data_IF_041760475184
#
_entry.id   IF_041760475184
#
_cell.length_a   1.000
_cell.length_b   1.000
_cell.length_c   1.000
_cell.angle_alpha   90.00
_cell.angle_beta   90.00
_cell.angle_gamma   90.00
#
_symmetry.space_group_name_H-M   'P 1'
#
loop_
_entity.id
_entity.type
_entity.pdbx_description
1 polymer ?
#
# COMPACT_ATOMS: atom_id res chain seq x y z
N UNK A 1 13.33 118.99 -84.44
CA UNK A 1 13.51 117.74 -83.83
C UNK A 1 14.44 117.06 -84.12
N UNK A 2 14.63 116.55 -85.21
CA UNK A 2 15.46 115.66 -85.85
C UNK A 2 16.63 115.83 -85.25
N UNK A 3 17.30 117.04 -85.86
CA UNK A 3 18.88 117.47 -85.49
C UNK A 3 19.25 117.64 -83.94
N UNK A 4 18.03 117.49 -83.62
CA UNK A 4 18.32 117.54 -81.93
C UNK A 4 18.55 116.30 -81.12
N UNK A 5 18.18 114.98 -82.11
CA UNK A 5 18.54 113.77 -81.73
C UNK A 5 19.06 113.23 -82.64
N UNK A 6 20.18 113.38 -83.27
CA UNK A 6 21.16 112.39 -84.32
C UNK A 6 20.40 111.43 -85.42
N UNK A 7 18.77 111.93 -85.92
CA UNK A 7 18.40 111.33 -87.00
C UNK A 7 18.62 112.23 -88.32
N UNK A 8 19.43 111.62 -89.67
CA UNK A 8 19.02 111.97 -90.20
C UNK A 8 17.95 112.09 -91.09
N UNK A 9 17.10 110.84 -91.04
CA UNK A 9 15.19 111.17 -91.17
C UNK A 9 14.45 110.88 -90.14
N UNK A 10 13.09 110.52 -90.87
CA UNK A 10 12.06 110.87 -89.73
C UNK A 10 11.60 109.12 -89.31
N UNK A 11 12.25 108.43 -89.99
CA UNK A 11 12.22 106.40 -89.68
C UNK A 11 13.39 106.49 -88.92
N UNK A 12 14.38 107.13 -89.20
CA UNK A 12 15.80 106.60 -88.29
C UNK A 12 15.33 107.32 -86.78
N UNK A 13 14.80 108.13 -86.58
CA UNK A 13 13.87 108.58 -85.73
C UNK A 13 13.20 107.92 -84.88
N UNK A 14 12.07 107.05 -85.85
CA UNK A 14 10.57 106.36 -84.90
C UNK A 14 11.70 105.20 -84.61
N UNK A 15 12.87 104.49 -85.66
CA UNK A 15 13.59 103.25 -85.03
C UNK A 15 14.35 103.61 -83.78
N UNK A 16 15.08 104.55 -83.84
CA UNK A 16 15.39 104.85 -82.38
C UNK A 16 14.54 104.92 -81.03
N UNK A 17 13.19 105.43 -81.30
CA UNK A 17 12.48 105.82 -80.19
C UNK A 17 12.06 104.62 -79.80
N UNK A 18 11.76 103.81 -80.68
CA UNK A 18 11.45 102.08 -80.41
C UNK A 18 12.64 101.48 -79.41
N UNK A 19 13.68 101.82 -80.64
CA UNK A 19 15.10 101.04 -79.25
C UNK A 19 14.76 101.40 -78.28
N UNK A 20 14.91 102.69 -77.84
CA UNK A 20 14.63 103.41 -76.79
C UNK A 20 13.58 103.02 -75.50
N UNK A 21 12.52 102.70 -76.13
CA UNK A 21 11.56 102.02 -75.63
C UNK A 21 11.59 100.55 -75.27
N UNK A 22 11.81 100.21 -76.28
CA UNK A 22 12.49 98.40 -75.46
C UNK A 22 13.59 98.41 -74.76
N UNK A 23 14.37 99.05 -74.51
CA UNK A 23 15.66 99.39 -73.64
C UNK A 23 14.79 99.72 -72.23
N UNK A 24 13.70 100.97 -72.13
CA UNK A 24 13.52 101.06 -70.98
C UNK A 24 12.69 100.05 -70.61
N UNK A 25 11.84 99.50 -71.44
CA UNK A 25 11.17 97.78 -71.39
C UNK A 25 12.30 97.09 -70.92
N UNK A 26 12.93 96.51 -71.31
CA UNK A 26 13.86 95.56 -70.83
C UNK A 26 14.34 95.89 -69.38
N UNK A 27 14.76 97.75 -69.26
CA UNK A 27 15.48 97.82 -67.99
C UNK A 27 14.39 97.33 -66.68
N UNK A 28 13.07 97.83 -66.87
CA UNK A 28 11.73 97.84 -66.24
C UNK A 28 11.80 95.99 -65.84
N UNK A 29 11.90 95.12 -66.71
CA UNK A 29 11.52 93.68 -66.57
C UNK A 29 12.88 92.98 -65.66
N UNK A 30 14.18 93.84 -66.05
CA UNK A 30 15.41 93.31 -65.29
C UNK A 30 15.31 93.86 -63.27
N UNK A 31 15.11 94.92 -63.65
CA UNK A 31 14.53 95.29 -62.40
C UNK A 31 13.82 94.57 -61.36
N UNK A 32 12.00 94.66 -62.14
CA UNK A 32 11.04 93.25 -61.41
C UNK A 32 11.80 91.94 -61.53
N UNK A 33 13.06 91.05 -62.05
CA UNK A 33 13.70 90.21 -61.71
C UNK A 33 14.12 90.29 -60.70
N UNK A 34 15.53 91.00 -60.86
CA UNK A 34 16.15 91.66 -59.74
C UNK A 34 15.45 91.78 -58.46
N UNK A 35 14.20 92.60 -58.20
CA UNK A 35 13.47 92.26 -56.98
C UNK A 35 12.85 91.29 -56.30
N UNK A 36 12.53 89.99 -57.47
CA UNK A 36 11.81 89.02 -57.16
C UNK A 36 13.06 88.27 -56.38
N UNK A 37 14.34 88.16 -57.38
CA UNK A 37 15.15 87.48 -56.77
C UNK A 37 15.90 87.46 -55.42
N UNK A 38 15.74 88.85 -55.14
CA UNK A 38 16.08 89.28 -53.50
C UNK A 38 15.12 89.26 -52.99
N UNK A 39 14.41 89.13 -53.23
CA UNK A 39 13.11 88.47 -52.39
C UNK A 39 12.96 87.03 -51.94
N UNK A 40 13.61 86.28 -53.45
CA UNK A 40 13.25 85.05 -53.35
C UNK A 40 14.52 84.78 -51.57
N UNK A 41 15.87 85.30 -52.41
CA UNK A 41 16.92 84.66 -51.42
C UNK A 41 17.17 85.30 -50.31
N UNK A 42 16.35 86.60 -50.00
CA UNK A 42 16.31 87.20 -48.51
C UNK A 42 17.73 87.78 -48.79
N UNK A 43 18.90 87.42 -47.39
CA UNK A 43 20.02 88.04 -47.17
C UNK A 43 21.00 86.87 -47.83
N UNK A 44 20.86 85.78 -48.49
CA UNK A 44 21.79 84.94 -49.19
C UNK A 44 21.97 85.81 -50.58
N UNK A 45 23.17 85.16 -50.89
CA UNK A 45 23.46 84.89 -52.19
C UNK A 45 23.40 84.22 -52.79
N UNK A 46 22.62 83.81 -54.26
CA UNK A 46 22.88 82.85 -55.01
C UNK A 46 23.38 82.01 -55.01
N UNK A 47 24.96 82.31 -54.75
CA UNK A 47 25.96 80.90 -54.98
C UNK A 47 26.45 80.46 -53.54
N UNK A 48 26.31 81.20 -52.16
CA UNK A 48 25.55 81.03 -51.01
C UNK A 48 24.38 79.98 -50.82
N UNK A 49 23.26 79.82 -51.59
CA UNK A 49 22.55 79.03 -51.25
C UNK A 49 22.46 77.72 -52.14
N UNK A 50 23.39 77.62 -53.42
CA UNK A 50 23.64 76.66 -54.22
C UNK A 50 24.96 75.73 -53.08
N UNK A 51 25.62 76.34 -52.12
CA UNK A 51 26.80 75.87 -51.85
C UNK A 51 25.97 75.02 -50.21
N UNK A 52 24.78 75.17 -49.70
CA UNK A 52 24.08 74.89 -48.39
C UNK A 52 23.37 74.28 -49.43
N UNK A 53 22.68 73.95 -50.02
CA UNK A 53 21.89 72.39 -51.29
C UNK A 53 23.34 71.70 -51.36
N UNK A 54 24.11 71.97 -51.91
CA UNK A 54 25.31 70.79 -52.01
C UNK A 54 25.89 70.22 -50.80
N UNK A 55 25.82 71.14 -49.71
CA UNK A 55 25.87 70.40 -48.20
C UNK A 55 24.79 69.66 -48.09
N UNK A 56 23.95 70.15 -48.12
CA UNK A 56 22.46 69.30 -47.43
C UNK A 56 22.69 67.84 -48.80
N UNK A 57 22.44 68.02 -49.90
CA UNK A 57 22.57 66.94 -50.58
C UNK A 57 23.57 66.13 -50.21
N UNK A 58 25.15 66.77 -49.93
CA UNK A 58 26.23 65.73 -49.76
C UNK A 58 25.57 64.74 -48.30
N UNK A 59 24.80 65.44 -47.24
CA UNK A 59 24.57 64.90 -45.88
C UNK A 59 23.28 63.98 -46.07
N UNK A 60 22.45 64.49 -47.26
CA UNK A 60 21.62 63.12 -47.47
C UNK A 60 22.04 61.62 -48.42
N UNK A 61 22.86 62.07 -49.07
CA UNK A 61 23.37 60.80 -49.77
C UNK A 61 24.52 60.10 -48.86
N UNK A 62 25.07 60.83 -48.02
CA UNK A 62 25.77 60.14 -47.27
C UNK A 62 25.19 59.21 -45.72
N UNK A 63 23.58 59.53 -45.60
CA UNK A 63 23.07 59.23 -44.82
C UNK A 63 22.14 57.72 -45.46
N UNK A 64 21.92 58.17 -46.63
CA UNK A 64 21.35 56.92 -47.89
C UNK A 64 22.42 55.96 -48.04
N UNK A 65 23.96 56.30 -48.28
CA UNK A 65 25.00 55.31 -48.41
C UNK A 65 25.19 54.20 -47.33
N UNK A 66 24.91 55.27 -45.51
CA UNK A 66 25.33 54.38 -44.65
C UNK A 66 24.26 53.47 -44.33
N UNK A 67 22.81 53.51 -44.81
CA UNK A 67 21.46 53.02 -43.93
C UNK A 67 21.10 53.03 -45.43
N UNK A 68 21.32 51.89 -45.60
CA UNK A 68 19.80 51.06 -46.99
C UNK A 68 18.66 50.18 -45.80
N UNK A 69 17.93 50.72 -46.61
CA UNK A 69 16.06 50.27 -46.06
C UNK A 69 16.30 48.87 -46.36
N UNK A 70 16.69 48.15 -47.76
CA UNK A 70 17.10 46.70 -48.08
C UNK A 70 17.69 45.80 -46.71
N UNK A 71 19.05 46.81 -46.30
CA UNK A 71 19.91 45.96 -44.92
C UNK A 71 18.78 45.92 -43.73
N UNK A 72 18.44 46.62 -43.51
CA UNK A 72 17.64 47.43 -42.22
C UNK A 72 16.57 46.02 -42.28
N UNK A 73 15.57 46.20 -43.45
CA UNK A 73 14.89 44.96 -43.55
C UNK A 73 15.28 43.79 -43.30
N UNK A 74 16.74 43.07 -43.77
CA UNK A 74 17.08 42.04 -43.95
C UNK A 74 18.00 41.51 -42.14
N UNK A 75 18.19 43.06 -41.70
CA UNK A 75 18.90 42.34 -40.10
C UNK A 75 17.32 42.10 -39.13
N UNK A 76 16.16 42.35 -39.75
CA UNK A 76 14.70 42.56 -38.54
C UNK A 76 14.30 40.92 -39.50
N UNK A 77 14.18 41.22 -40.24
CA UNK A 77 14.00 39.28 -41.02
C UNK A 77 14.73 38.72 -40.38
N UNK A 78 16.40 38.46 -40.08
CA UNK A 78 17.09 37.78 -39.63
C UNK A 78 16.71 37.72 -38.23
N UNK A 79 16.66 38.51 -37.22
CA UNK A 79 16.11 38.79 -36.00
C UNK A 79 14.74 38.12 -35.76
N UNK A 80 14.14 38.42 -36.55
CA UNK A 80 12.98 37.53 -36.62
C UNK A 80 12.70 36.20 -36.42
N UNK A 81 13.38 35.41 -37.83
CA UNK A 81 13.55 34.13 -37.96
C UNK A 81 14.76 33.47 -36.65
N UNK A 82 15.68 34.05 -36.28
CA UNK A 82 16.18 33.30 -34.82
C UNK A 82 15.40 33.89 -33.53
N UNK A 83 14.02 35.04 -33.37
CA UNK A 83 13.04 34.82 -32.37
C UNK A 83 12.05 33.51 -32.60
N UNK A 84 12.49 33.07 -34.14
CA UNK A 84 11.30 32.33 -34.04
C UNK A 84 11.76 30.87 -34.16
N UNK A 85 13.09 30.63 -33.72
CA UNK A 85 13.80 29.32 -33.76
C UNK A 85 13.92 29.28 -32.48
N UNK A 86 13.95 30.51 -31.70
CA UNK A 86 13.66 30.33 -29.94
C UNK A 86 12.97 29.96 -29.27
N UNK A 87 11.56 30.24 -29.83
CA UNK A 87 10.45 29.90 -29.21
C UNK A 87 10.01 28.60 -29.54
N UNK A 88 11.24 28.23 -31.05
CA UNK A 88 10.32 26.50 -31.01
C UNK A 88 11.38 25.59 -29.69
N UNK A 89 12.57 26.52 -29.52
CA UNK A 89 13.34 25.34 -28.95
C UNK A 89 12.62 25.93 -27.39
N UNK A 90 12.57 26.89 -27.32
CA UNK A 90 11.44 27.32 -25.76
C UNK A 90 10.11 26.30 -25.81
N UNK A 91 9.48 26.02 -26.71
CA UNK A 91 8.16 25.22 -26.44
C UNK A 91 8.69 23.62 -26.66
N UNK A 92 10.05 23.10 -26.94
CA UNK A 92 10.37 21.82 -26.79
C UNK A 92 11.19 21.70 -25.81
N UNK A 93 11.69 22.02 -24.60
CA UNK A 93 12.20 22.54 -23.47
C UNK A 93 10.20 22.41 -22.66
N UNK A 94 9.70 23.09 -22.81
CA UNK A 94 8.52 23.63 -22.19
C UNK A 94 7.73 21.85 -21.91
N UNK A 95 7.84 21.16 -22.78
CA UNK A 95 6.83 19.96 -22.95
C UNK A 95 8.00 19.03 -22.61
N UNK A 96 8.95 18.95 -22.91
CA UNK A 96 9.89 18.18 -22.01
C UNK A 96 9.84 18.22 -20.45
N UNK A 97 10.14 19.71 -19.83
CA UNK A 97 9.69 19.59 -18.99
C UNK A 97 8.32 18.93 -18.38
N UNK A 98 6.93 19.24 -19.01
CA UNK A 98 5.91 18.85 -18.63
C UNK A 98 5.86 17.17 -18.42
N UNK A 99 6.91 16.30 -19.26
CA UNK A 99 7.24 15.06 -19.17
C UNK A 99 7.63 14.64 -18.10
N UNK A 100 8.84 15.35 -17.85
CA UNK A 100 9.54 15.07 -16.90
C UNK A 100 8.60 15.26 -15.52
N UNK A 101 7.98 16.29 -15.31
CA UNK A 101 6.89 16.30 -13.53
C UNK A 101 6.25 15.38 -13.54
N UNK A 102 5.42 14.62 -14.97
CA UNK A 102 4.57 13.39 -14.73
C UNK A 102 5.45 12.65 -14.35
N UNK A 103 6.54 12.14 -14.83
CA UNK A 103 7.11 11.32 -14.24
C UNK A 103 7.78 11.25 -12.95
N UNK A 104 7.91 12.63 -12.21
CA UNK A 104 8.15 12.22 -11.22
C UNK A 104 6.93 12.56 -10.16
N UNK A 105 6.15 13.03 -10.31
CA UNK A 105 4.29 12.67 -9.90
C UNK A 105 4.38 11.22 -9.61
N UNK A 106 4.15 10.38 -10.95
CA UNK A 106 4.03 8.86 -10.69
C UNK A 106 5.17 8.44 -9.96
N UNK A 107 6.62 8.87 -9.76
CA UNK A 107 7.53 8.06 -8.84
C UNK A 107 7.18 8.63 -7.54
N UNK A 108 6.84 9.73 -6.94
CA UNK A 108 6.30 10.01 -5.66
C UNK A 108 5.41 9.08 -5.39
N UNK A 109 4.37 9.07 -6.24
CA UNK A 109 3.03 8.19 -5.84
C UNK A 109 3.56 6.31 -5.84
N UNK A 110 4.62 6.08 -6.57
CA UNK A 110 5.18 4.48 -6.11
C UNK A 110 5.92 4.38 -4.95
N UNK A 111 6.96 5.35 -4.80
CA UNK A 111 7.25 5.97 -3.49
C UNK A 111 6.56 5.58 -2.31
N UNK A 112 5.32 6.34 -2.13
CA UNK A 112 4.74 5.90 -0.80
C UNK A 112 3.59 4.97 -0.88
N UNK A 113 3.12 3.98 -2.09
CA UNK A 113 3.00 3.40 -2.46
C UNK A 113 3.88 2.08 -1.75
N UNK A 114 5.10 1.95 -2.13
CA UNK A 114 6.34 0.90 -1.28
C UNK A 114 6.10 1.14 0.12
N UNK A 115 6.08 2.53 0.59
CA UNK A 115 6.14 2.79 1.78
C UNK A 115 5.43 2.40 2.89
N UNK A 116 3.73 2.32 2.25
CA UNK A 116 2.68 1.75 2.90
C UNK A 116 2.83 0.25 2.70
N UNK A 117 2.77 -0.72 1.75
CA UNK A 117 3.20 -2.17 1.68
C UNK A 117 4.81 -2.36 2.74
N UNK A 118 5.27 -1.55 2.87
CA UNK A 118 6.73 -2.06 3.86
C UNK A 118 6.23 -2.21 5.35
N UNK A 119 5.02 -0.55 5.60
CA UNK A 119 4.41 -0.82 6.74
C UNK A 119 3.37 -2.12 7.36
N UNK A 120 3.02 -2.06 6.24
CA UNK A 120 2.09 -3.78 6.08
C UNK A 120 2.40 -4.59 6.16
N UNK A 121 3.80 -4.99 5.50
CA UNK A 121 4.52 -6.35 6.12
C UNK A 121 5.03 -6.32 6.92
N UNK A 122 5.73 -5.49 7.43
CA UNK A 122 5.80 -5.05 8.98
C UNK A 122 4.95 -5.33 10.37
N UNK A 123 3.76 -4.98 9.97
CA UNK A 123 2.71 -5.44 10.88
C UNK A 123 2.30 -7.01 10.61
N UNK A 124 2.20 -7.04 9.54
CA UNK A 124 2.21 -8.70 9.50
C UNK A 124 2.70 -9.53 10.01
N UNK A 125 4.08 -9.29 9.47
CA UNK A 125 5.39 -9.84 10.21
C UNK A 125 5.06 -9.67 12.19
N UNK A 126 5.03 -8.47 12.70
CA UNK A 126 4.54 -8.73 14.10
C UNK A 126 3.07 -9.81 14.39
N UNK A 127 2.20 -10.02 13.78
CA UNK A 127 1.27 -10.20 14.48
C UNK A 127 1.58 -12.13 13.83
N UNK A 128 2.53 -12.97 12.55
CA UNK A 128 2.58 -14.00 12.22
C UNK A 128 4.06 -14.17 13.74
N UNK A 129 4.44 -13.33 14.22
CA UNK A 129 5.35 -13.60 15.53
C UNK A 129 4.69 -13.76 16.79
N UNK A 130 3.46 -13.29 16.90
CA UNK A 130 2.54 -12.90 17.89
C UNK A 130 2.02 -14.91 17.64
N UNK A 131 1.14 -14.93 16.78
CA UNK A 131 0.51 -16.29 16.28
C UNK A 131 1.73 -17.54 16.73
N UNK A 132 2.93 -17.62 16.13
CA UNK A 132 4.11 -18.23 16.58
C UNK A 132 4.05 -18.72 17.83
N UNK A 133 4.68 -17.70 18.55
CA UNK A 133 4.69 -17.44 20.60
C UNK A 133 3.45 -18.15 20.68
N UNK A 134 2.15 -18.07 20.72
CA UNK A 134 0.80 -18.58 20.89
C UNK A 134 0.88 -20.11 20.95
N UNK A 135 0.72 -20.46 19.77
CA UNK A 135 1.50 -22.05 19.10
C UNK A 135 2.27 -22.83 20.05
N UNK A 136 3.14 -22.30 20.04
CA UNK A 136 4.25 -22.64 20.59
C UNK A 136 4.09 -22.54 22.30
N UNK A 137 3.59 -21.94 22.27
CA UNK A 137 3.66 -21.65 24.31
C UNK A 137 2.05 -22.99 24.34
N UNK A 138 1.49 -22.67 23.30
CA UNK A 138 0.47 -24.20 23.70
C UNK A 138 0.86 -25.65 23.35
N UNK A 139 1.83 -25.87 22.68
CA UNK A 139 2.16 -26.81 22.61
C UNK A 139 3.51 -27.31 23.55
N UNK A 140 3.54 -26.08 24.29
CA UNK A 140 4.73 -26.56 25.09
C UNK A 140 3.74 -27.03 26.78
N UNK A 141 2.28 -26.22 26.54
CA UNK A 141 1.78 -26.76 28.08
C UNK A 141 0.93 -28.27 27.67
N UNK A 142 0.66 -27.90 26.35
CA UNK A 142 0.06 -29.35 25.80
C UNK A 142 0.92 -30.44 26.49
N UNK A 143 2.45 -30.81 26.02
CA UNK A 143 3.50 -31.49 26.32
C UNK A 143 3.48 -31.69 27.85
N UNK A 144 3.32 -30.32 28.66
CA UNK A 144 3.72 -30.91 30.40
C UNK A 144 2.40 -31.29 30.50
N UNK A 145 1.03 -31.23 30.23
CA UNK A 145 0.38 -31.77 30.93
C UNK A 145 0.37 -33.24 30.41
N UNK A 146 0.67 -33.63 29.20
CA UNK A 146 0.56 -35.37 28.92
C UNK A 146 1.99 -35.36 29.69
N UNK A 147 3.32 -35.12 29.79
CA UNK A 147 4.23 -35.45 30.82
C UNK A 147 3.44 -35.89 32.08
N UNK A 148 2.61 -35.33 32.60
CA UNK A 148 2.64 -35.38 33.60
C UNK A 148 1.04 -36.47 34.48
N UNK A 149 0.26 -36.10 33.01
CA UNK A 149 -1.37 -36.89 33.33
C UNK A 149 -1.20 -38.03 33.11
N UNK A 150 -0.52 -38.68 32.02
CA UNK A 150 -0.42 -40.15 31.88
C UNK A 150 0.46 -40.83 33.07
N UNK A 151 1.62 -40.49 33.72
CA UNK A 151 2.20 -41.27 34.27
C UNK A 151 0.81 -41.30 35.53
N UNK A 152 0.40 -40.04 36.21
CA UNK A 152 -0.83 -40.11 37.14
C UNK A 152 -2.07 -41.37 36.64
N UNK A 153 -2.09 -40.88 35.65
CA UNK A 153 -3.10 -42.26 34.95
C UNK A 153 -3.15 -43.55 35.21
N UNK A 154 -1.82 -43.34 34.39
CA UNK A 154 -1.21 -44.85 34.53
C UNK A 154 -1.45 -45.66 35.79
N UNK A 155 -0.73 -44.94 37.20
CA UNK A 155 -1.03 -45.23 38.45
C UNK A 155 -2.13 -45.52 39.03
N UNK A 156 -3.16 -44.61 38.96
CA UNK A 156 -4.37 -44.75 39.33
C UNK A 156 -5.07 -46.03 38.58
N UNK A 157 -4.82 -46.27 37.47
CA UNK A 157 -5.38 -47.14 36.49
C UNK A 157 -5.49 -48.70 37.22
N UNK A 158 -4.16 -48.48 36.91
CA UNK A 158 -3.32 -49.50 37.22
C UNK A 158 -3.48 -50.14 38.58
N UNK A 159 -4.09 -49.07 39.81
CA UNK A 159 -3.90 -49.76 40.89
C UNK A 159 -6.15 -49.88 41.17
N UNK A 160 -6.83 -49.18 40.47
CA UNK A 160 -8.24 -49.94 40.43
C UNK A 160 -8.45 -51.01 39.12
N UNK A 161 -7.39 -51.52 38.53
CA UNK A 161 -7.53 -52.89 38.04
C UNK A 161 -7.07 -53.72 38.81
N UNK A 162 -6.02 -53.80 39.43
CA UNK A 162 -5.48 -54.64 40.56
C UNK A 162 -7.13 -54.77 41.55
N UNK A 163 -7.11 -53.76 42.24
CA UNK A 163 -8.58 -54.07 42.82
C UNK A 163 -9.89 -54.81 42.52
N UNK A 164 -10.12 -54.58 41.49
CA UNK A 164 -11.10 -55.22 40.71
C UNK A 164 -10.50 -56.66 40.01
N UNK A 165 -9.58 -56.75 39.86
CA UNK A 165 -9.04 -58.45 39.01
C UNK A 165 -8.05 -59.07 40.29
N UNK A 166 -8.06 -58.70 41.55
CA UNK A 166 -7.40 -59.51 42.27
C UNK A 166 -6.41 -59.47 42.49
N UNK A 167 -5.76 -58.72 41.51
CA UNK A 167 -3.77 -58.61 41.29
C UNK A 167 -3.64 -59.59 40.08
N UNK A 168 -4.15 -59.99 39.18
CA UNK A 168 -3.97 -60.40 38.17
C UNK A 168 -3.64 -59.45 37.04
N UNK A 169 -3.97 -58.11 36.89
CA UNK A 169 -3.41 -57.20 35.65
C UNK A 169 -3.12 -55.62 36.89
N UNK A 170 -2.25 -55.40 36.72
CA UNK A 170 -1.64 -54.00 38.12
C UNK A 170 -0.75 -53.15 37.06
N UNK A 171 -0.09 -53.42 36.22
CA UNK A 171 0.76 -52.49 35.51
C UNK A 171 -0.07 -52.19 33.52
N UNK A 172 -0.50 -51.45 33.93
CA UNK A 172 -1.43 -50.76 32.62
C UNK A 172 -0.72 -49.72 32.21
N UNK A 173 -0.30 -49.50 30.60
CA UNK A 173 0.12 -48.90 30.17
C UNK A 173 -0.69 -48.04 29.37
N UNK A 174 -1.21 -46.54 29.37
CA UNK A 174 -1.62 -45.97 28.49
C UNK A 174 -0.62 -44.91 27.84
N UNK A 175 -0.93 -44.47 26.69
CA UNK A 175 0.08 -43.30 25.52
C UNK A 175 -0.83 -42.15 25.53
N UNK A 176 0.12 -41.40 24.69
CA UNK A 176 -0.94 -39.81 24.57
C UNK A 176 -1.81 -39.80 23.92
N UNK A 177 -2.14 -41.02 23.15
CA UNK A 177 -3.42 -40.93 22.10
C UNK A 177 -4.68 -42.03 23.26
N UNK A 178 -4.36 -42.07 24.30
CA UNK A 178 -5.66 -42.79 25.04
C UNK A 178 -5.70 -44.14 25.11
N UNK A 179 -4.17 -44.89 24.28
CA UNK A 179 -4.82 -46.08 23.81
C UNK A 179 -3.94 -46.95 25.20
N UNK A 180 -4.99 -47.96 25.75
CA UNK A 180 -4.51 -48.97 26.67
C UNK A 180 -3.95 -49.84 26.42
N UNK A 181 -2.71 -50.64 26.53
CA UNK A 181 -1.96 -51.90 26.64
C UNK A 181 -1.72 -52.42 28.71
N UNK A 182 -1.82 -53.55 28.33
CA UNK A 182 -1.83 -53.88 29.79
C UNK A 182 -0.83 -55.43 29.13
N UNK A 183 0.12 -55.38 30.39
CA UNK A 183 1.02 -56.50 30.71
C UNK A 183 0.73 -58.10 30.98
N UNK A 184 0.54 -58.70 30.48
CA UNK A 184 0.21 -60.03 30.48
C UNK A 184 1.17 -60.16 31.80
N UNK A 185 0.73 -60.93 33.14
CA UNK A 185 0.98 -61.27 33.90
C UNK A 185 1.83 -62.70 34.00
N UNK A 186 1.50 -63.61 33.01
CA UNK A 186 2.31 -64.64 32.57
C UNK A 186 3.46 -64.21 31.60
N UNK A 187 3.10 -63.65 30.90
CA UNK A 187 4.73 -63.54 29.99
C UNK A 187 5.33 -61.99 30.06
N UNK A 188 5.11 -60.89 30.89
CA UNK A 188 5.60 -59.98 30.85
C UNK A 188 5.62 -59.29 29.20
N UNK A 189 5.18 -59.64 28.75
CA UNK A 189 4.21 -59.20 26.72
C UNK A 189 3.16 -57.53 27.25
N UNK A 190 3.49 -57.04 26.19
CA UNK A 190 2.79 -55.71 26.34
C UNK A 190 1.34 -56.42 25.42
N UNK A 191 0.28 -56.46 25.98
CA UNK A 191 -1.23 -56.42 25.61
C UNK A 191 -1.85 -56.12 25.11
N UNK A 192 -2.43 -55.85 23.69
CA UNK A 192 -3.34 -54.90 23.68
C UNK A 192 -4.61 -55.46 23.62
N UNK A 193 -5.31 -54.16 24.11
CA UNK A 193 -6.88 -54.79 24.88
C UNK A 193 -7.11 -55.60 24.16
N UNK A 194 -7.50 -54.97 22.78
CA UNK A 194 -8.34 -55.72 21.92
C UNK A 194 -8.66 -57.65 21.77
N UNK A 195 -7.10 -57.84 22.18
CA UNK A 195 -6.97 -59.57 22.56
C UNK A 195 -7.39 -59.97 23.86
N UNK A 196 -7.77 -59.24 24.70
CA UNK A 196 -8.71 -59.72 25.96
C UNK A 196 -9.97 -59.83 26.24
N UNK A 197 -10.55 -60.49 27.03
CA UNK A 197 -11.74 -60.92 27.21
C UNK A 197 -12.56 -60.05 27.08
N UNK A 198 -13.75 -59.80 26.67
CA UNK A 198 -14.95 -58.46 26.81
C UNK A 198 -15.25 -58.24 28.06
N UNK A 199 -15.45 -59.18 29.41
CA UNK A 199 -15.25 -58.55 30.64
C UNK A 199 -13.89 -57.73 31.12
N UNK A 200 -12.93 -57.86 30.90
CA UNK A 200 -11.48 -58.08 31.10
C UNK A 200 -11.51 -56.22 30.36
N UNK A 201 -11.69 -56.17 29.05
CA UNK A 201 -11.82 -54.80 28.37
C UNK A 201 -12.87 -53.73 29.35
N UNK A 202 -13.92 -54.34 29.65
CA UNK A 202 -15.14 -53.87 30.16
C UNK A 202 -14.72 -52.98 31.22
N UNK A 203 -13.86 -53.91 32.28
CA UNK A 203 -13.06 -53.42 33.08
C UNK A 203 -11.89 -52.14 33.42
N UNK A 204 -10.99 -52.76 32.12
CA UNK A 204 -10.02 -51.50 31.53
C UNK A 204 -10.71 -49.95 31.48
N UNK A 205 -11.70 -49.98 30.09
CA UNK A 205 -12.60 -49.12 29.92
C UNK A 205 -13.36 -48.52 31.72
N UNK A 206 -13.87 -49.33 32.59
CA UNK A 206 -14.64 -48.82 33.61
C UNK A 206 -12.97 -48.07 34.81
N UNK A 207 -12.12 -48.42 34.81
CA UNK A 207 -10.50 -47.90 35.70
C UNK A 207 -10.46 -47.07 34.96
N UNK A 208 -10.34 -46.81 33.88
CA UNK A 208 -9.50 -45.75 33.01
C UNK A 208 -10.49 -44.57 33.25
N UNK A 209 -11.84 -44.74 33.38
CA UNK A 209 -12.89 -43.75 32.79
C UNK A 209 -13.35 -42.95 34.00
N UNK A 210 -13.16 -43.72 35.41
CA UNK A 210 -12.78 -43.41 36.61
C UNK A 210 -11.73 -43.01 37.57
N UNK A 211 -10.88 -43.55 36.62
CA UNK A 211 -9.68 -42.65 36.94
C UNK A 211 -9.09 -41.05 36.44
N UNK A 212 -9.61 -41.23 35.34
CA UNK A 212 -9.95 -39.71 35.06
C UNK A 212 -10.88 -39.15 35.92
N UNK A 213 -12.07 -39.01 35.88
CA UNK A 213 -12.83 -38.75 36.73
C UNK A 213 -12.67 -38.58 37.97
N UNK A 214 -11.78 -39.40 38.88
CA UNK A 214 -11.59 -39.66 40.05
C UNK A 214 -9.89 -38.51 39.93
N UNK A 215 -9.22 -38.05 38.98
CA UNK A 215 -7.87 -37.48 38.87
C UNK A 215 -9.07 -35.88 38.92
N UNK A 216 -10.74 -35.33 38.80
CA UNK A 216 -10.61 -33.65 38.70
C UNK A 216 -11.77 -34.10 39.61
N UNK A 217 -11.31 -32.56 40.27
CA UNK A 217 -12.03 -31.65 41.32
C UNK A 217 -12.08 -32.92 42.67
N UNK A 218 -11.03 -33.44 43.14
CA UNK A 218 -10.77 -34.37 44.44
C UNK A 218 -11.74 -35.41 44.73
N UNK A 219 -12.48 -35.82 43.43
CA UNK A 219 -13.11 -36.62 43.54
C UNK A 219 -14.92 -36.64 44.21
N UNK A 220 -15.05 -35.38 43.57
CA UNK A 220 -16.51 -35.05 44.55
C UNK A 220 -17.74 -35.14 43.39
N UNK A 221 -17.36 -35.17 42.28
CA UNK A 221 -18.59 -35.36 41.22
C UNK A 221 -19.51 -36.46 41.56
N UNK A 222 -20.57 -36.56 41.23
CA UNK A 222 -21.64 -37.96 41.59
C UNK A 222 -21.35 -38.70 40.27
N UNK A 223 -21.04 -39.99 40.44
CA UNK A 223 -20.68 -40.76 39.41
C UNK A 223 -22.02 -41.46 39.13
N UNK A 224 -22.39 -41.48 37.73
CA UNK A 224 -23.96 -42.45 37.41
C UNK A 224 -23.33 -43.66 36.41
N UNK A 225 -23.85 -44.76 36.52
CA UNK A 225 -23.37 -45.76 35.87
C UNK A 225 -24.87 -46.68 35.43
N UNK A 226 -24.76 -46.93 34.57
CA UNK A 226 -25.95 -47.20 33.42
C UNK A 226 -25.35 -49.01 33.10
N UNK A 227 -26.21 -49.66 33.71
CA UNK A 227 -25.68 -51.26 33.04
C UNK A 227 -24.33 -51.25 32.81
N UNK A 228 -23.25 -51.07 33.89
CA UNK A 228 -22.12 -51.02 33.36
C UNK A 228 -21.38 -52.43 33.41
N UNK A 229 -22.20 -53.44 33.94
CA UNK A 229 -21.58 -54.64 34.80
C UNK A 229 -22.01 -56.23 33.71
N UNK A 230 -23.33 -55.65 32.99
CA UNK A 230 -23.42 -56.92 32.23
C UNK A 230 -22.28 -58.22 32.11
N UNK A 231 -21.55 -57.58 31.28
CA UNK A 231 -20.28 -58.82 31.04
C UNK A 231 -19.62 -59.96 32.26
N UNK A 232 -19.58 -59.15 33.58
CA UNK A 232 -18.99 -59.43 34.31
C UNK A 232 -19.40 -61.16 35.16
N UNK A 233 -18.44 -61.57 35.48
CA UNK A 233 -18.83 -62.93 36.15
C UNK A 233 -19.36 -62.56 37.59
N UNK A 234 -19.31 -63.29 38.26
CA UNK A 234 -20.13 -63.44 40.08
C UNK A 234 -18.93 -62.48 41.08
N UNK A 235 -17.86 -62.94 40.72
CA UNK A 235 -16.23 -62.72 41.14
C UNK A 235 -16.01 -61.10 40.99
N UNK A 236 -16.27 -61.12 39.47
CA UNK A 236 -15.74 -59.61 38.89
C UNK A 236 -16.30 -58.34 39.33
N UNK A 237 -17.90 -59.02 39.38
CA UNK A 237 -19.18 -57.87 39.97
C UNK A 237 -18.73 -58.01 41.65
N UNK A 238 -18.61 -58.74 42.48
CA UNK A 238 -18.34 -58.38 43.94
C UNK A 238 -16.82 -57.40 44.08
N UNK A 239 -16.11 -57.78 43.36
CA UNK A 239 -15.10 -56.89 43.50
C UNK A 239 -15.08 -55.32 43.59
N UNK A 240 -15.70 -55.15 42.02
CA UNK A 240 -16.72 -53.27 41.62
C UNK A 240 -17.61 -53.02 42.72
N UNK A 241 -17.98 -53.87 42.78
CA UNK A 241 -19.12 -53.84 44.04
C UNK A 241 -18.85 -52.66 45.08
N UNK A 242 -17.57 -53.67 45.66
CA UNK A 242 -16.93 -53.49 47.30
C UNK A 242 -16.08 -52.63 47.21
N UNK A 243 -15.43 -52.04 45.77
CA UNK A 243 -14.86 -50.98 45.50
C UNK A 243 -15.52 -49.91 45.13
N UNK A 244 -16.84 -49.62 44.66
CA UNK A 244 -17.75 -48.77 44.24
C UNK A 244 -18.70 -48.32 46.19
N UNK A 245 -18.37 -49.64 47.06
CA UNK A 245 -19.20 -49.06 48.41
C UNK A 245 -17.86 -48.60 49.06
N UNK A 246 -16.82 -48.53 48.65
CA UNK A 246 -16.09 -47.81 49.68
C UNK A 246 -15.71 -46.30 48.84
N UNK A 247 -15.90 -46.31 47.53
CA UNK A 247 -15.81 -44.83 47.07
C UNK A 247 -17.38 -43.86 47.17
N UNK A 248 -18.62 -44.72 47.76
CA UNK A 248 -19.62 -44.12 48.29
C UNK A 248 -19.81 -43.25 49.44
N UNK A 249 -18.47 -43.48 50.02
CA UNK A 249 -18.48 -42.91 51.39
C UNK A 249 -17.41 -41.11 50.99
N UNK A 250 -17.10 -41.58 49.81
CA UNK A 250 -16.83 -40.08 49.50
C UNK A 250 -17.03 -39.10 48.02
N UNK A 251 -17.94 -39.95 47.99
CA UNK A 251 -19.09 -39.66 46.43
C UNK A 251 -20.43 -40.09 46.20
N UNK A 252 -21.48 -39.67 46.05
CA UNK A 252 -22.46 -40.04 45.41
C UNK A 252 -22.52 -40.89 44.17
N UNK A 253 -22.89 -42.05 44.29
CA UNK A 253 -22.84 -43.04 43.13
C UNK A 253 -24.48 -43.44 42.97
N UNK A 254 -24.72 -43.40 41.70
CA UNK A 254 -26.44 -43.90 41.10
C UNK A 254 -25.61 -45.08 40.56
N UNK A 255 -26.36 -46.22 40.52
CA UNK A 255 -26.35 -47.56 39.88
C UNK A 255 -27.81 -47.97 39.28
N UNK A 256 -27.59 -47.74 37.77
CA UNK A 256 -28.75 -48.32 37.11
C UNK A 256 -28.70 -50.08 37.12
N UNK A 257 -29.01 -50.84 36.86
CA UNK A 257 -28.92 -51.90 36.41
C UNK A 257 -30.64 -52.98 36.05
N UNK A 258 -30.85 -53.45 35.21
CA UNK A 258 -31.83 -54.33 34.70
C UNK A 258 -31.60 -56.03 35.31
N UNK A 259 -30.61 -56.23 36.18
CA UNK A 259 -30.21 -57.02 36.89
C UNK A 259 -30.18 -56.94 38.42
N UNK A 260 -31.10 -58.35 39.15
CA UNK A 260 -30.86 -58.06 40.73
C UNK A 260 -29.96 -58.80 41.28
N UNK A 261 -28.48 -59.40 40.07
CA UNK A 261 -27.67 -59.85 41.31
C UNK A 261 -26.63 -58.71 42.30
N UNK A 262 -26.72 -57.44 41.99
CA UNK A 262 -25.89 -56.18 41.98
C UNK A 262 -26.73 -55.99 43.44
N UNK A 263 -28.07 -56.04 43.78
CA UNK A 263 -28.69 -55.90 44.90
C UNK A 263 -28.16 -56.79 45.57
N UNK A 264 -28.36 -58.34 45.52
CA UNK A 264 -27.93 -59.70 46.17
C UNK A 264 -26.72 -59.22 46.71
N UNK A 265 -25.38 -58.98 46.18
CA UNK A 265 -24.55 -59.14 46.36
C UNK A 265 -24.33 -57.49 47.42
N UNK A 266 -24.97 -56.80 47.21
CA UNK A 266 -24.75 -55.52 47.94
C UNK A 266 -25.29 -55.96 49.76
N UNK A 267 -26.60 -56.76 49.58
CA UNK A 267 -26.92 -57.09 50.45
C UNK A 267 -26.11 -57.99 51.59
N UNK A 268 -25.43 -58.65 50.60
CA UNK A 268 -24.17 -59.86 51.57
C UNK A 268 -23.07 -58.99 52.14
N UNK A 269 -22.81 -57.87 51.10
CA UNK A 269 -21.61 -56.72 52.00
C UNK A 269 -22.36 -55.87 52.85
N UNK A 270 -23.56 -55.99 53.54
CA UNK A 270 -23.91 -55.19 54.36
C UNK A 270 -23.81 -53.65 53.93
N UNK A 271 -24.01 -53.17 52.71
CA UNK A 271 -23.39 -52.13 52.32
C UNK A 271 -24.95 -51.07 52.20
N UNK A 272 -24.20 -49.75 52.70
CA UNK A 272 -25.11 -48.91 52.78
C UNK A 272 -25.40 -47.95 51.84
N UNK A 273 -26.71 -48.47 51.15
CA UNK A 273 -27.70 -48.26 49.52
C UNK A 273 -29.01 -47.52 50.28
N UNK A 274 -29.48 -46.84 49.05
CA UNK A 274 -30.71 -47.04 48.29
C UNK A 274 -31.47 -47.27 47.60
N UNK A 275 -32.49 -48.56 47.60
CA UNK A 275 -32.69 -49.47 46.76
C UNK A 275 -34.07 -48.98 46.14
N UNK A 276 -34.26 -48.37 44.83
CA UNK A 276 -35.35 -47.73 43.94
C UNK A 276 -35.56 -48.90 42.68
N UNK A 277 -36.92 -49.29 43.00
CA UNK A 277 -37.28 -50.35 41.67
C UNK A 277 -37.94 -49.37 41.21
N UNK A 278 -37.52 -48.78 39.82
CA UNK A 278 -38.44 -48.45 38.53
C UNK A 278 -39.49 -49.33 37.79
N UNK A 279 -40.85 -48.71 37.69
CA UNK A 279 -41.85 -49.61 37.71
C UNK A 279 -42.21 -49.27 36.52
#
# INVERSE_FOLDING_TARGET
MLRKNLAEDLDEFKEGLEKQRAYVDLKGKISTKEQLLNKLLGDLSLEELKLELEAFNRDINTIEEALSEDELKAKISNKKEGINELRIKLGKCEEALKHLNKDISQLVEIEEEIARLEAYIKELGDERRALELAKSTIEEISKDIHGQFAPMINRKVGRIIADITHGRYDKVKIDNSLEIGVLNPETEELVDIGNLSGGTIDQLYFALRFGIVDSFHNGRLPLILDDCFIQYDEGRLRNILNFLNEKSKERQIILFTCQKREHKILDEMNANYNFIHLT
#
